data_IF_081214809359
#
_entry.id   IF_081214809359
#
_cell.length_a   1.000
_cell.length_b   1.000
_cell.length_c   1.000
_cell.angle_alpha   90.00
_cell.angle_beta   90.00
_cell.angle_gamma   90.00
#
_symmetry.space_group_name_H-M   'P 1'
#
loop_
_entity.id
_entity.type
_entity.pdbx_description
1 polymer ?
#
# COMPACT_ATOMS: atom_id res chain seq x y z
N UNK A 1 6.06 4.60 6.70
CA UNK A 1 5.23 3.41 6.94
C UNK A 1 6.47 2.50 6.19
N UNK A 2 6.55 2.49 5.24
CA UNK A 2 7.75 1.06 4.45
C UNK A 2 9.06 0.87 5.18
N UNK A 3 9.64 2.40 5.51
CA UNK A 3 10.79 1.67 6.78
C UNK A 3 10.19 1.38 8.17
N UNK A 4 9.31 1.31 8.55
CA UNK A 4 8.83 0.25 9.51
C UNK A 4 8.58 -0.95 9.43
N UNK A 5 8.18 -0.95 8.17
CA UNK A 5 8.03 -2.87 7.52
C UNK A 5 8.74 -3.73 7.47
N UNK A 6 9.95 -2.59 6.88
CA UNK A 6 11.71 -2.99 6.70
C UNK A 6 11.92 -3.44 7.88
N UNK A 7 12.20 -2.58 8.83
CA UNK A 7 12.77 -2.88 9.99
C UNK A 7 11.65 -3.79 11.10
N UNK A 8 11.07 -4.02 10.84
CA UNK A 8 10.52 -5.16 11.35
C UNK A 8 10.79 -6.83 11.03
N UNK A 9 11.03 -6.85 9.72
CA UNK A 9 11.53 -7.91 8.95
C UNK A 9 13.17 -7.87 9.19
N UNK A 10 13.57 -6.66 9.48
CA UNK A 10 15.16 -6.96 10.06
C UNK A 10 14.99 -7.22 11.75
N UNK A 11 14.48 -6.99 12.66
CA UNK A 11 13.59 -7.52 13.99
C UNK A 11 13.69 -9.24 14.00
N UNK A 12 12.58 -9.58 13.08
CA UNK A 12 12.32 -10.94 13.04
C UNK A 12 13.92 -11.42 12.88
N UNK A 13 15.02 -10.93 11.75
CA UNK A 13 15.94 -11.87 11.47
C UNK A 13 17.34 -11.85 12.83
N UNK A 14 16.73 -10.78 13.78
CA UNK A 14 17.70 -10.70 14.83
C UNK A 14 18.56 -9.37 14.94
N UNK A 15 17.81 -8.22 13.84
CA UNK A 15 18.61 -7.04 13.97
C UNK A 15 18.19 -6.40 14.91
N UNK A 16 18.61 -5.45 16.15
CA UNK A 16 18.39 -4.62 17.47
C UNK A 16 18.03 -3.87 16.32
N UNK A 17 16.40 -3.19 16.34
CA UNK A 17 15.93 -1.92 16.27
C UNK A 17 16.07 -0.41 17.39
N UNK A 18 16.10 0.23 17.31
CA UNK A 18 16.47 1.70 18.44
C UNK A 18 15.11 1.85 18.65
N UNK A 19 14.65 1.31 20.23
CA UNK A 19 13.02 1.50 20.69
C UNK A 19 12.83 3.35 19.98
N UNK A 20 13.39 3.94 20.87
CA UNK A 20 13.12 5.37 20.22
C UNK A 20 12.97 5.80 18.49
N UNK A 21 13.52 5.36 17.57
CA UNK A 21 13.47 5.27 16.38
C UNK A 21 12.03 4.66 16.08
N UNK A 22 11.74 3.39 16.08
CA UNK A 22 10.62 2.61 16.45
C UNK A 22 9.16 3.83 17.00
N UNK A 23 9.68 3.95 18.16
CA UNK A 23 8.33 4.79 18.34
C UNK A 23 8.21 6.33 18.46
N UNK A 24 9.57 6.74 17.82
CA UNK A 24 8.83 8.14 16.93
C UNK A 24 8.52 7.55 15.46
N UNK A 25 8.78 6.87 14.82
CA UNK A 25 7.73 6.77 13.49
C UNK A 25 6.51 5.99 13.62
N UNK A 26 6.11 5.41 14.60
CA UNK A 26 4.95 4.98 14.96
C UNK A 26 4.04 6.17 15.09
N UNK A 27 4.54 6.95 16.49
CA UNK A 27 3.57 8.13 16.28
C UNK A 27 3.49 9.08 15.66
N UNK A 28 4.54 9.17 14.85
CA UNK A 28 4.69 10.12 13.01
C UNK A 28 3.55 9.42 12.38
N UNK A 29 3.08 7.90 11.94
CA UNK A 29 1.84 7.30 11.13
C UNK A 29 0.56 7.75 12.16
N UNK A 30 0.82 7.93 13.12
CA UNK A 30 -0.38 7.68 14.33
C UNK A 30 -1.13 9.13 14.23
N UNK A 31 -0.53 10.19 14.05
CA UNK A 31 -0.98 11.57 13.91
C UNK A 31 -1.18 12.12 12.54
N UNK A 32 -0.95 10.70 11.87
CA UNK A 32 -1.42 11.20 10.04
C UNK A 32 -2.44 10.50 9.87
N UNK A 33 -3.09 9.37 10.74
CA UNK A 33 -4.31 8.42 10.59
C UNK A 33 -5.38 9.39 11.04
N UNK A 34 -6.57 9.66 9.73
CA UNK A 34 -7.91 10.26 9.81
C UNK A 34 -8.65 9.25 10.21
N UNK A 35 -9.88 9.80 10.71
CA UNK A 35 -10.88 9.16 11.30
C UNK A 35 -11.77 7.84 10.54
N UNK A 36 -11.61 8.40 9.11
CA UNK A 36 -11.90 7.32 7.96
C UNK A 36 -10.60 5.87 7.87
N UNK A 37 -9.74 6.04 8.30
CA UNK A 37 -8.02 5.26 7.69
C UNK A 37 -7.94 5.68 6.87
N UNK A 38 -7.93 6.93 6.24
CA UNK A 38 -6.96 7.80 4.93
C UNK A 38 -5.83 7.96 5.87
N UNK A 39 -4.92 8.44 5.58
CA UNK A 39 -3.68 8.96 5.96
C UNK A 39 -3.44 10.34 4.82
N UNK A 40 -3.18 11.09 5.67
CA UNK A 40 -2.47 12.34 5.53
C UNK A 40 -1.12 12.36 4.66
N UNK A 41 -0.94 12.82 2.82
CA UNK A 41 0.47 12.44 2.74
C UNK A 41 1.67 13.21 3.15
N UNK A 42 1.69 14.32 4.42
CA UNK A 42 2.72 14.12 5.32
C UNK A 42 2.25 14.95 6.42
N UNK A 43 2.73 15.06 7.23
CA UNK A 43 2.00 15.73 8.89
C UNK A 43 2.37 17.44 8.39
N UNK A 44 3.23 17.58 7.44
CA UNK A 44 2.96 19.16 7.60
C UNK A 44 1.18 19.42 6.71
N UNK A 45 0.43 18.37 6.46
CA UNK A 45 -0.87 18.86 5.97
C UNK A 45 -1.85 18.84 6.94
N UNK A 46 -1.22 18.70 8.64
CA UNK A 46 -1.78 18.34 9.45
C UNK A 46 -3.26 19.26 9.47
N UNK A 47 -3.53 20.39 9.09
CA UNK A 47 -4.16 21.44 9.26
C UNK A 47 -4.80 21.66 7.99
N UNK A 48 -4.83 20.81 6.93
CA UNK A 48 -5.88 20.31 5.61
C UNK A 48 -6.04 19.09 5.73
N UNK A 49 -6.74 18.25 6.27
CA UNK A 49 -7.01 16.98 6.39
C UNK A 49 -8.00 16.58 4.98
N UNK A 50 -8.35 17.49 4.38
CA UNK A 50 -9.53 17.26 3.37
C UNK A 50 -9.18 17.94 1.98
N UNK A 51 -7.49 18.24 1.64
CA UNK A 51 -7.25 18.51 0.58
C UNK A 51 -6.91 17.05 -0.41
N UNK A 52 -7.01 17.68 -1.64
CA UNK A 52 -7.27 16.07 -2.63
C UNK A 52 -6.76 15.13 -2.49
N UNK A 53 -5.22 15.16 -2.42
CA UNK A 53 -4.44 14.29 -1.82
C UNK A 53 -4.81 13.65 -0.31
N UNK A 54 -5.37 14.17 0.84
CA UNK A 54 -5.78 13.01 1.60
C UNK A 54 -7.32 13.30 2.10
N UNK A 55 -7.86 13.32 1.07
CA UNK A 55 -9.30 12.43 0.82
C UNK A 55 -8.86 11.27 0.68
N UNK A 56 -10.03 9.94 0.94
CA UNK A 56 -9.92 8.90 0.40
C UNK A 56 -9.59 8.07 -0.74
N UNK A 57 -9.50 8.81 -1.80
CA UNK A 57 -9.47 8.67 -3.17
C UNK A 57 -7.88 8.72 -3.03
N UNK A 58 -7.30 10.25 -2.65
CA UNK A 58 -5.74 10.91 -2.60
C UNK A 58 -5.03 9.13 -1.93
N UNK A 59 -5.51 9.03 -0.86
CA UNK A 59 -4.90 8.56 0.47
C UNK A 59 -5.18 6.65 -0.43
N UNK A 60 -5.36 5.99 -1.17
CA UNK A 60 -5.85 4.67 -1.85
C UNK A 60 -3.95 3.83 -1.37
N UNK A 61 -3.27 4.57 -2.68
CA UNK A 61 -1.74 3.81 -2.46
C UNK A 61 -1.03 3.81 -1.07
N UNK A 62 -1.28 4.70 -0.10
CA UNK A 62 -0.56 5.01 1.15
C UNK A 62 -0.99 4.38 1.97
N UNK A 63 -2.17 4.42 2.26
CA UNK A 63 -3.24 3.93 3.40
C UNK A 63 -2.44 2.27 3.84
N UNK A 64 -2.61 1.54 3.03
CA UNK A 64 -2.17 -0.19 2.96
C UNK A 64 -1.00 -0.01 3.65
N UNK A 65 0.35 0.48 3.51
CA UNK A 65 1.42 0.52 3.87
C UNK A 65 1.62 1.21 5.12
N UNK A 66 0.70 2.28 5.71
CA UNK A 66 0.50 2.53 6.74
C UNK A 66 -0.18 2.13 8.33
N UNK A 67 -1.24 1.04 7.87
CA UNK A 67 -2.02 0.06 8.01
C UNK A 67 -1.33 -0.90 8.68
N UNK A 68 -0.69 -2.09 7.54
CA UNK A 68 0.68 -2.70 7.99
C UNK A 68 1.39 -2.42 8.80
N UNK A 69 2.46 -1.04 8.59
CA UNK A 69 3.18 -0.95 9.38
C UNK A 69 3.10 -0.47 11.09
N UNK A 70 1.63 -0.45 11.19
CA UNK A 70 1.38 0.04 12.75
C UNK A 70 0.56 -1.37 13.48
N UNK A 71 0.26 -2.20 12.31
CA UNK A 71 0.09 -3.41 13.17
C UNK A 71 0.98 -4.21 13.23
N UNK A 72 2.06 -4.00 12.39
CA UNK A 72 3.37 -5.14 12.67
C UNK A 72 3.89 -4.70 14.24
N UNK A 73 3.84 -3.39 14.37
CA UNK A 73 4.32 -2.83 15.49
C UNK A 73 3.34 -2.88 16.98
N UNK A 74 2.34 -3.52 16.59
CA UNK A 74 1.56 -3.74 17.70
C UNK A 74 0.41 -3.18 18.08
N UNK A 75 0.02 -2.06 16.61
CA UNK A 75 -1.36 -1.15 17.19
C UNK A 75 -2.67 -1.86 16.88
N UNK A 76 -3.32 -2.06 18.00
CA UNK A 76 -4.80 -3.25 17.93
C UNK A 76 -5.68 -2.58 17.29
N UNK A 77 -5.52 -0.61 17.09
CA UNK A 77 -6.30 -0.28 16.49
C UNK A 77 -6.69 -0.24 15.06
N UNK A 78 -5.86 -1.18 14.84
CA UNK A 78 -5.82 -1.85 12.74
C UNK A 78 -5.67 -3.09 13.08
N UNK A 79 -7.48 -3.19 13.47
CA UNK A 79 -8.17 -3.99 13.11
C UNK A 79 -8.09 -5.34 11.93
N UNK A 80 -8.46 -6.02 11.53
CA UNK A 80 -9.17 -6.70 10.50
C UNK A 80 -10.24 -6.39 9.70
N UNK A 81 -10.69 -5.38 10.26
CA UNK A 81 -12.29 -4.75 9.67
C UNK A 81 -11.58 -3.28 8.71
N UNK A 82 -10.78 -2.89 9.32
CA UNK A 82 -9.98 -1.46 9.16
C UNK A 82 -9.34 -1.81 7.77
N UNK A 83 -8.53 -3.29 7.56
CA UNK A 83 -8.09 -3.38 6.41
C UNK A 83 -9.04 -3.71 5.30
N UNK A 84 -10.17 -4.59 5.66
CA UNK A 84 -11.05 -4.41 4.96
C UNK A 84 -11.96 -3.62 4.50
N UNK A 85 -12.00 -2.73 4.79
CA UNK A 85 -12.32 -0.68 4.64
C UNK A 85 -11.42 -0.51 3.79
N UNK A 86 -10.41 0.00 4.00
CA UNK A 86 -8.98 -0.03 2.79
C UNK A 86 -8.82 -0.73 1.51
N UNK A 87 -9.34 -2.21 1.77
CA UNK A 87 -8.84 -2.48 0.68
C UNK A 87 -9.82 -2.96 -0.29
N UNK A 88 -11.38 -2.83 0.52
CA UNK A 88 -12.42 -2.53 -0.10
C UNK A 88 -12.28 -1.11 -1.10
N UNK A 89 -11.82 -0.25 -0.60
CA UNK A 89 -11.64 1.46 -1.32
C UNK A 89 -10.67 0.91 -2.55
N UNK A 90 -9.55 0.57 -2.34
CA UNK A 90 -8.42 0.19 -3.54
C UNK A 90 -9.25 -0.46 -4.68
N UNK A 91 -9.90 -1.76 -3.70
CA UNK A 91 -10.18 -2.52 -5.38
C UNK A 91 -11.38 -1.66 -5.83
N UNK A 92 -12.52 -0.92 -4.98
CA UNK A 92 -14.11 -0.52 -5.70
C UNK A 92 -13.42 0.58 -6.34
N UNK A 93 -12.40 1.06 -5.93
CA UNK A 93 -12.07 2.51 -6.80
C UNK A 93 -10.90 2.66 -6.96
N UNK A 94 -10.22 1.95 -7.68
CA UNK A 94 -8.76 1.74 -8.20
C UNK A 94 -8.23 2.33 -9.55
N UNK A 95 -9.77 2.83 -10.02
CA UNK A 95 -9.70 3.93 -11.27
C UNK A 95 -9.31 5.13 -10.68
N UNK A 96 -8.87 5.48 -9.25
CA UNK A 96 -8.78 7.14 -8.88
C UNK A 96 -7.14 7.19 -8.97
N UNK A 97 -6.89 5.49 -8.65
CA UNK A 97 -5.34 5.18 -8.38
C UNK A 97 -4.78 5.35 -9.27
N UNK A 98 -5.16 4.61 -10.49
CA UNK A 98 -5.05 4.12 -12.21
C UNK A 98 -4.73 5.61 -13.12
N UNK A 99 -5.75 6.66 -12.28
CA UNK A 99 -5.79 7.35 -13.10
C UNK A 99 -4.19 8.51 -13.29
N UNK A 100 -3.33 7.94 -11.79
CA UNK A 100 -1.91 9.11 -12.04
C UNK A 100 -0.97 8.13 -12.69
N UNK A 101 -1.57 6.54 -13.04
CA UNK A 101 -0.44 5.43 -13.58
C UNK A 101 -0.17 6.46 -15.03
N UNK A 102 0.90 6.27 -14.96
CA UNK A 102 1.95 6.60 -16.45
C UNK A 102 1.80 7.87 -16.99
N UNK A 103 1.38 9.01 -15.85
CA UNK A 103 1.14 10.66 -16.49
C UNK A 103 3.03 10.59 -15.68
N UNK A 104 3.06 11.96 -16.39
CA UNK A 104 4.67 12.52 -16.31
C UNK A 104 5.12 13.31 -15.09
N UNK A 105 3.87 14.22 -14.76
CA UNK A 105 3.50 15.16 -13.37
C UNK A 105 2.89 14.32 -12.36
N UNK A 106 4.32 14.13 -11.46
CA UNK A 106 3.17 13.98 -9.99
C UNK A 106 2.60 15.06 -9.65
N UNK A 107 1.06 14.13 -9.14
CA UNK A 107 0.13 14.66 -8.53
C UNK A 107 -0.79 15.46 -9.34
N UNK A 108 -0.47 15.32 -10.40
CA UNK A 108 -1.65 15.97 -11.90
C UNK A 108 -3.42 15.42 -11.89
N UNK A 109 -3.54 13.95 -11.31
CA UNK A 109 -4.31 13.28 -11.56
C UNK A 109 -4.94 14.14 -10.35
N UNK A 110 -6.60 13.92 -11.05
CA UNK A 110 -7.67 14.21 -9.61
C UNK A 110 -7.75 13.95 -8.25
N UNK A 111 -7.33 12.93 -7.79
CA UNK A 111 -7.40 12.64 -6.92
C UNK A 111 -6.02 12.70 -6.33
N UNK A 112 -4.91 13.81 -6.71
CA UNK A 112 -3.77 13.99 -7.01
C UNK A 112 -2.91 12.67 -6.24
N UNK A 113 -2.59 11.77 -6.77
CA UNK A 113 -2.08 10.69 -6.54
C UNK A 113 -0.83 10.51 -7.64
N UNK A 114 0.52 10.52 -7.46
CA UNK A 114 1.46 10.26 -7.80
C UNK A 114 1.27 8.83 -8.77
N UNK A 115 1.76 8.67 -9.87
CA UNK A 115 2.09 7.19 -10.88
C UNK A 115 2.56 6.25 -9.85
N UNK A 116 3.54 6.57 -9.50
CA UNK A 116 4.34 5.87 -8.25
C UNK A 116 4.19 5.76 -7.37
N UNK A 117 2.62 5.42 -6.95
CA UNK A 117 2.11 4.77 -5.93
C UNK A 117 1.09 3.79 -6.36
N UNK A 118 1.07 3.51 -8.02
CA UNK A 118 0.54 2.33 -8.21
C UNK A 118 0.75 1.13 -7.81
N UNK A 119 1.74 0.53 -8.34
CA UNK A 119 2.36 -0.85 -7.73
C UNK A 119 2.53 -0.64 -6.36
N UNK A 120 3.08 0.57 -6.06
CA UNK A 120 3.37 0.91 -4.15
C UNK A 120 2.27 0.26 -3.51
N UNK A 121 0.96 0.70 -3.78
CA UNK A 121 0.20 0.92 -2.75
C UNK A 121 -0.31 -0.77 -3.73
N UNK A 122 -0.66 -1.71 -4.97
CA UNK A 122 -0.95 -2.81 -4.58
C UNK A 122 -0.19 -3.74 -3.25
N UNK A 123 1.42 -3.77 -3.72
CA UNK A 123 2.33 -4.40 -3.07
C UNK A 123 1.46 -4.31 -1.25
N UNK A 124 1.94 -2.86 -0.99
CA UNK A 124 1.37 -3.24 0.59
C UNK A 124 -0.12 -3.71 1.00
N UNK A 125 -1.22 -3.52 -0.32
CA UNK A 125 -2.48 -3.92 0.18
C UNK A 125 -2.37 -5.13 -0.26
N UNK A 126 -1.32 -6.03 -0.67
CA UNK A 126 -1.43 -7.54 -0.87
C UNK A 126 -0.76 -8.24 0.49
N UNK A 127 0.37 -7.49 1.41
CA UNK A 127 0.75 -7.57 3.16
C UNK A 127 -0.35 -7.64 3.88
N UNK A 128 -1.32 -6.62 3.60
CA UNK A 128 -2.89 -6.47 4.17
C UNK A 128 -3.51 -7.52 3.86
N UNK A 129 -3.73 -8.33 2.79
CA UNK A 129 -4.11 -9.15 2.83
C UNK A 129 -3.90 -10.40 3.57
N UNK A 130 -2.80 -10.83 3.68
CA UNK A 130 -2.27 -11.76 4.33
C UNK A 130 -2.58 -11.97 5.81
N UNK A 131 -2.55 -10.64 6.46
CA UNK A 131 -2.93 -10.51 7.71
C UNK A 131 -4.60 -10.83 8.01
N UNK A 132 -5.20 -10.86 7.03
CA UNK A 132 -6.72 -11.17 7.35
C UNK A 132 -7.30 -12.64 7.66
N UNK A 133 -7.80 -12.85 8.28
CA UNK A 133 -8.54 -14.06 8.33
C UNK A 133 -8.58 -15.01 7.07
N UNK A 134 -8.18 -16.26 6.99
CA UNK A 134 -7.62 -17.26 6.18
C UNK A 134 -9.07 -17.31 5.12
N UNK A 135 -10.27 -16.95 5.62
CA UNK A 135 -11.24 -17.13 5.09
C UNK A 135 -11.54 -15.75 4.07
N UNK A 136 -11.54 -15.00 4.56
CA UNK A 136 -11.43 -13.83 3.81
C UNK A 136 -10.32 -13.35 2.77
N UNK A 137 -9.11 -13.96 2.32
CA UNK A 137 -8.07 -13.93 1.88
C UNK A 137 -8.33 -14.15 0.74
N UNK A 138 -8.67 -15.17 0.48
CA UNK A 138 -9.04 -15.52 -1.35
C UNK A 138 -9.77 -14.78 -2.34
N UNK A 139 -10.77 -14.06 -1.96
CA UNK A 139 -11.54 -13.15 -2.24
C UNK A 139 -10.94 -11.72 -2.69
N UNK A 140 -10.32 -11.02 -1.83
CA UNK A 140 -9.30 -10.06 -1.83
C UNK A 140 -8.01 -10.23 -2.85
N UNK A 141 -7.36 -11.90 -2.96
CA UNK A 141 -6.35 -11.88 -3.27
C UNK A 141 -6.70 -12.13 -5.14
N UNK A 142 -7.66 -12.66 -5.04
CA UNK A 142 -8.09 -12.93 -6.71
C UNK A 142 -8.53 -11.21 -7.33
N UNK A 143 -9.19 -10.54 -6.91
CA UNK A 143 -9.52 -8.91 -7.21
C UNK A 143 -8.22 -8.34 -7.20
N UNK A 144 -7.12 -8.56 -6.53
CA UNK A 144 -6.14 -7.50 -6.41
C UNK A 144 -5.38 -8.35 -7.94
N UNK A 145 -5.55 -9.51 -7.70
CA UNK A 145 -4.52 -10.30 -9.07
C UNK A 145 -5.65 -9.80 -10.45
N UNK A 146 -6.86 -9.58 -10.54
CA UNK A 146 -7.75 -8.94 -11.50
C UNK A 146 -7.19 -7.86 -11.93
N UNK A 147 -7.09 -6.97 -11.11
CA UNK A 147 -6.16 -5.85 -11.60
C UNK A 147 -4.84 -5.39 -12.06
N UNK A 148 -3.92 -6.54 -11.34
CA UNK A 148 -2.37 -6.40 -12.06
C UNK A 148 -2.10 -7.33 -13.00
N UNK A 149 -2.70 -8.13 -13.45
CA UNK A 149 -2.39 -9.23 -14.17
C UNK A 149 -2.43 -8.71 -15.75
N UNK A 150 -4.11 -8.25 -16.23
CA UNK A 150 -4.54 -6.94 -17.58
C UNK A 150 -3.18 -6.05 -17.34
N UNK A 151 -2.42 -5.66 -16.70
CA UNK A 151 -1.59 -4.54 -17.01
C UNK A 151 -0.15 -4.79 -17.59
N UNK A 152 0.05 -6.03 -17.53
CA UNK A 152 1.42 -6.80 -17.94
C UNK A 152 1.86 -5.60 -19.70
N UNK A 153 2.58 -5.20 -19.57
CA UNK A 153 3.02 -4.50 -20.82
C UNK A 153 4.06 -5.86 -22.26
N UNK A 154 4.21 -5.68 -23.01
CA UNK A 154 3.83 -6.74 -24.20
C UNK A 154 5.61 -7.58 -23.57
N UNK A 155 6.57 -6.70 -23.07
CA UNK A 155 7.69 -6.75 -23.26
C UNK A 155 8.07 -7.79 -21.35
N UNK A 156 6.75 -7.61 -21.02
CA UNK A 156 6.55 -8.56 -19.70
C UNK A 156 6.69 -7.48 -18.63
N UNK A 157 7.10 -6.45 -18.41
CA UNK A 157 7.21 -5.28 -17.48
C UNK A 157 5.88 -5.35 -17.01
N UNK A 158 6.05 -4.07 -15.86
CA UNK A 158 4.99 -3.53 -15.34
C UNK A 158 5.56 -2.26 -14.80
N UNK A 159 4.87 -0.92 -15.41
CA UNK A 159 5.36 0.40 -14.63
C UNK A 159 4.37 1.78 -14.54
N UNK A 160 4.62 2.19 -13.66
CA UNK A 160 3.67 3.30 -13.11
C UNK A 160 4.07 4.55 -13.28
N UNK A 161 4.83 5.33 -13.57
CA UNK A 161 5.80 6.49 -13.51
C UNK A 161 7.25 6.56 -14.59
N UNK A 162 6.96 7.87 -15.30
CA UNK A 162 8.31 7.50 -16.05
C UNK A 162 9.24 7.76 -15.15
N UNK A 163 9.82 7.36 -14.64
CA UNK A 163 11.21 7.70 -13.68
C UNK A 163 12.67 7.06 -14.91
N UNK A 164 13.18 7.96 -14.40
CA UNK A 164 14.56 7.82 -15.24
C UNK A 164 15.39 6.51 -15.17
N UNK A 165 14.88 5.72 -16.41
CA UNK A 165 15.45 4.68 -16.95
C UNK A 165 15.32 3.41 -15.78
N UNK A 166 14.49 3.84 -14.56
CA UNK A 166 14.84 2.36 -13.98
C UNK A 166 12.50 1.92 -13.49
N UNK A 167 11.64 2.94 -14.17
CA UNK A 167 10.65 2.59 -14.32
C UNK A 167 9.90 1.38 -13.88
N UNK A 168 10.53 0.33 -15.09
CA UNK A 168 10.40 -1.20 -15.62
C UNK A 168 10.37 -1.98 -14.30
N UNK A 169 11.65 -1.80 -13.44
CA UNK A 169 12.51 -2.69 -12.42
C UNK A 169 11.71 -2.64 -11.09
N UNK A 170 11.36 -1.76 -10.96
CA UNK A 170 10.47 -1.42 -9.51
C UNK A 170 9.36 -1.69 -9.68
N UNK A 171 8.73 -1.53 -10.88
CA UNK A 171 6.97 -1.94 -11.14
C UNK A 171 6.80 -3.32 -11.29
N UNK A 172 7.92 -3.99 -12.55
CA UNK A 172 7.92 -5.62 -11.91
C UNK A 172 7.71 -5.93 -10.91
N UNK A 173 8.87 -5.45 -10.41
CA UNK A 173 9.08 -5.98 -8.88
C UNK A 173 7.79 -6.18 -7.56
N UNK A 174 7.66 -4.81 -7.77
CA UNK A 174 6.16 -4.56 -6.85
C UNK A 174 5.15 -5.38 -7.23
N UNK A 175 4.95 -5.66 -8.92
CA UNK A 175 3.86 -6.13 -9.42
C UNK A 175 3.61 -7.55 -9.23
N UNK A 176 5.18 -8.40 -9.30
CA UNK A 176 5.29 -9.62 -9.12
C UNK A 176 5.44 -10.27 -7.56
N UNK A 177 6.01 -9.30 -6.89
CA UNK A 177 5.73 -9.88 -5.07
C UNK A 177 4.10 -9.20 -4.89
N UNK A 178 3.66 -8.84 -5.60
CA UNK A 178 2.13 -8.49 -5.16
C UNK A 178 0.99 -10.02 -5.42
N UNK A 179 1.53 -10.28 -7.32
CA UNK A 179 1.17 -11.38 -7.41
C UNK A 179 1.43 -12.79 -6.76
N UNK A 180 2.52 -12.77 -6.05
CA UNK A 180 3.48 -14.01 -5.78
C UNK A 180 2.43 -14.52 -4.67
N UNK A 181 2.00 -13.27 -3.76
CA UNK A 181 1.19 -13.45 -2.37
C UNK A 181 -0.54 -13.64 -2.72
N UNK A 182 -0.53 -13.20 -3.75
CA UNK A 182 -2.43 -13.84 -4.70
C UNK A 182 -2.16 -15.30 -5.00
N UNK A 183 -1.05 -15.62 -5.17
CA UNK A 183 -1.33 -17.34 -5.47
C UNK A 183 -2.34 -18.09 -4.54
N UNK A 184 -2.61 -18.80 -4.90
CA UNK A 184 -3.75 -19.93 -3.99
C UNK A 184 -2.30 -20.47 -2.64
N UNK A 185 -3.40 -20.76 -1.60
CA UNK A 185 -2.39 -21.82 -0.40
C UNK A 185 -2.24 -23.09 -1.39
N UNK A 186 -0.73 -23.51 -1.17
CA UNK A 186 -0.58 -24.91 -1.76
C UNK A 186 -1.39 -25.52 -0.24
N UNK A 187 -2.31 -26.62 -1.54
CA UNK A 187 -3.20 -27.60 -0.81
C UNK A 187 -1.68 -28.71 -0.77
N UNK A 188 -1.66 -28.71 0.80
CA UNK A 188 -0.57 -29.37 1.12
C UNK A 188 -1.98 -30.88 1.75
N UNK A 189 -1.71 -31.67 0.59
CA UNK A 189 -1.89 -32.90 0.55
C UNK A 189 -0.92 -33.84 2.22
#
# INVERSE_FOLDING_TARGET
>A
ATGLVALKEAQERGIEIPKKLSDRAIAAIQRQRLPDHSYLYGEYLKYKPRRGINRPAGSLGRSHACNVALQLWGDETVTDQVHKICLDRLIKRNGWLDMGRKRPIPHESWAAVAGYFFYYGHLYASFCIETLKAKDQPAYKRDLATILVPLQEKDGSWWDFPFYDYHQQYGTAMALLSLRRCLPSKVVD
#
